data_IF_294945522223
#
_entry.id   IF_294945522223
#
_cell.length_a   1.000
_cell.length_b   1.000
_cell.length_c   1.000
_cell.angle_alpha   90.00
_cell.angle_beta   90.00
_cell.angle_gamma   90.00
#
_symmetry.space_group_name_H-M   'P 1'
#
loop_
_entity.id
_entity.type
_entity.pdbx_description
1 polymer ?
#
# COMPACT_ATOMS: atom_id res chain seq x y z
N UNK A 1 19.59 -25.63 -2.02
CA UNK A 1 19.65 -24.50 -2.90
C UNK A 1 19.55 -23.87 -1.39
N UNK A 2 20.74 -22.76 -1.47
CA UNK A 2 20.54 -21.64 -0.20
C UNK A 2 19.65 -20.15 -0.60
N UNK A 3 18.42 -20.48 -0.05
CA UNK A 3 17.55 -19.01 0.27
C UNK A 3 18.10 -18.50 1.36
N UNK A 4 18.64 -17.30 0.82
CA UNK A 4 19.14 -16.19 1.46
C UNK A 4 17.21 -15.30 2.03
N UNK A 5 17.72 -14.15 3.18
CA UNK A 5 16.78 -13.95 3.86
C UNK A 5 17.38 -12.16 4.64
N UNK A 6 16.20 -11.36 4.78
CA UNK A 6 16.67 -10.10 5.74
C UNK A 6 15.16 -9.58 5.92
N UNK A 7 15.16 -9.36 6.89
CA UNK A 7 14.09 -8.48 7.68
C UNK A 7 14.03 -6.81 8.18
N UNK A 8 15.55 -6.53 8.77
CA UNK A 8 15.76 -5.28 8.62
C UNK A 8 16.32 -4.33 7.22
N UNK A 9 15.95 -3.23 7.35
CA UNK A 9 16.47 -2.59 6.11
C UNK A 9 17.79 -2.66 5.63
N UNK A 10 18.64 -2.38 6.48
CA UNK A 10 20.18 -2.08 6.18
C UNK A 10 20.29 -3.54 5.78
N UNK A 11 19.82 -4.94 5.97
CA UNK A 11 20.02 -5.64 5.80
C UNK A 11 19.90 -6.47 4.30
N UNK A 12 18.21 -6.09 3.94
CA UNK A 12 17.94 -6.24 3.13
C UNK A 12 18.63 -5.38 1.79
N UNK A 13 18.91 -4.12 2.30
CA UNK A 13 19.42 -3.38 0.93
C UNK A 13 20.93 -3.79 0.60
N UNK A 14 21.35 -4.79 1.81
CA UNK A 14 22.82 -5.41 1.29
C UNK A 14 22.16 -6.54 0.72
N UNK A 15 21.54 -7.38 0.96
CA UNK A 15 20.58 -8.81 0.31
C UNK A 15 20.46 -8.32 -0.94
N UNK A 16 20.03 -7.56 -1.74
CA UNK A 16 19.74 -6.96 -2.98
C UNK A 16 20.60 -6.66 -3.59
N UNK A 17 21.79 -5.85 -3.27
CA UNK A 17 23.03 -5.58 -3.87
C UNK A 17 24.06 -7.25 -3.92
N UNK A 18 24.46 -7.60 -2.68
CA UNK A 18 24.80 -9.08 -2.75
C UNK A 18 24.40 -9.65 -3.91
N UNK A 19 23.24 -9.94 -4.13
CA UNK A 19 22.44 -11.14 -4.76
C UNK A 19 22.60 -10.37 -6.46
N UNK A 20 21.91 -8.91 -6.40
CA UNK A 20 22.37 -8.60 -7.63
C UNK A 20 24.18 -8.68 -8.66
N UNK A 21 24.76 -8.32 -7.59
CA UNK A 21 26.28 -8.69 -8.12
C UNK A 21 26.72 -9.97 -7.91
N UNK A 22 26.00 -10.53 -7.05
CA UNK A 22 26.61 -12.06 -7.87
C UNK A 22 25.97 -12.61 -9.14
N UNK A 23 24.73 -12.20 -9.41
CA UNK A 23 23.91 -12.56 -10.52
C UNK A 23 24.84 -12.06 -11.50
N UNK A 24 25.11 -10.78 -11.79
CA UNK A 24 25.80 -10.11 -12.99
C UNK A 24 27.41 -10.82 -12.72
N UNK A 25 28.14 -11.28 -11.54
CA UNK A 25 29.04 -12.11 -11.85
C UNK A 25 29.17 -13.40 -12.64
N UNK A 26 28.20 -14.25 -12.34
CA UNK A 26 27.93 -15.22 -12.61
C UNK A 26 27.33 -15.45 -14.36
N UNK A 27 26.99 -14.32 -14.89
CA UNK A 27 25.87 -14.07 -15.66
C UNK A 27 24.93 -15.24 -15.65
N UNK A 28 23.90 -15.18 -14.49
CA UNK A 28 22.87 -16.25 -14.35
C UNK A 28 21.56 -15.51 -15.04
N UNK A 29 21.05 -16.42 -15.38
CA UNK A 29 19.79 -15.92 -16.37
C UNK A 29 18.72 -14.64 -15.76
N UNK A 30 18.56 -15.15 -14.46
CA UNK A 30 17.57 -14.17 -13.13
C UNK A 30 18.16 -14.29 -12.30
N UNK A 31 17.39 -13.32 -11.44
CA UNK A 31 17.26 -14.07 -9.58
C UNK A 31 15.93 -13.07 -9.47
N UNK A 32 15.28 -13.98 -8.62
CA UNK A 32 13.91 -13.34 -7.73
C UNK A 32 13.64 -13.23 -6.60
N UNK A 33 13.54 -11.88 -6.24
CA UNK A 33 13.47 -11.69 -4.80
C UNK A 33 11.69 -11.67 -4.79
N UNK A 34 11.22 -12.47 -3.22
CA UNK A 34 9.93 -12.52 -2.64
C UNK A 34 9.33 -12.01 -1.56
N UNK A 35 8.59 -11.06 -1.11
CA UNK A 35 8.45 -11.13 -0.02
C UNK A 35 7.96 -11.98 0.56
N UNK A 36 8.24 -12.02 2.09
CA UNK A 36 7.62 -13.06 3.35
C UNK A 36 6.29 -13.47 3.20
N UNK A 37 5.11 -14.53 3.27
CA UNK A 37 4.09 -15.09 3.54
C UNK A 37 3.38 -14.14 4.82
N UNK A 38 4.19 -14.10 5.58
CA UNK A 38 3.38 -13.51 6.90
C UNK A 38 3.24 -12.09 6.53
N UNK A 39 3.77 -11.45 5.58
CA UNK A 39 2.79 -10.31 5.05
C UNK A 39 1.12 -10.27 4.42
N UNK A 40 0.78 -11.47 4.81
CA UNK A 40 -0.39 -11.48 4.29
C UNK A 40 -1.48 -11.77 5.42
N UNK A 41 -0.59 -12.86 6.45
CA UNK A 41 -1.52 -13.26 7.78
C UNK A 41 -1.29 -12.23 8.27
N UNK A 42 -0.64 -11.27 8.28
CA UNK A 42 -0.63 -10.18 9.42
C UNK A 42 -1.65 -9.24 9.13
N UNK A 43 -2.16 -9.19 8.16
CA UNK A 43 -3.10 -8.10 7.59
C UNK A 43 -4.51 -8.91 8.19
N UNK A 44 -4.64 -9.87 7.10
CA UNK A 44 -6.02 -10.75 7.91
C UNK A 44 -6.55 -10.74 9.59
N UNK A 45 -5.39 -10.99 10.38
CA UNK A 45 -5.08 -10.55 12.49
C UNK A 45 -5.37 -9.26 12.31
N UNK A 46 -5.01 -8.31 11.77
CA UNK A 46 -5.43 -6.66 12.22
C UNK A 46 -6.63 -6.27 11.57
N UNK A 47 -6.90 -6.67 10.59
CA UNK A 47 -8.74 -6.63 10.29
C UNK A 47 -9.67 -6.77 11.03
N UNK A 48 -9.14 -7.89 11.51
CA UNK A 48 -10.25 -8.94 12.59
C UNK A 48 -10.18 -8.00 13.49
N UNK A 49 -9.40 -7.06 14.39
CA UNK A 49 -9.11 -6.69 15.71
C UNK A 49 -9.79 -4.73 15.25
N UNK A 50 -10.08 -4.60 14.13
CA UNK A 50 -11.09 -3.18 13.90
C UNK A 50 -12.43 -3.28 14.16
N UNK A 51 -13.40 -4.58 14.31
CA UNK A 51 -14.94 -4.53 14.27
C UNK A 51 -15.26 -4.81 15.45
N UNK A 52 -14.53 -4.95 16.75
CA UNK A 52 -15.27 -4.77 18.26
C UNK A 52 -15.12 -4.13 18.72
N UNK A 53 -15.92 -2.65 18.57
CA UNK A 53 -15.67 -1.38 18.80
C UNK A 53 -17.70 -0.69 19.15
N UNK A 54 -18.57 -1.70 19.19
CA UNK A 54 -20.12 -1.34 18.45
C UNK A 54 -20.63 -2.09 20.00
N UNK A 55 -21.82 -1.55 20.48
CA UNK A 55 -22.67 -2.08 21.58
C UNK A 55 -23.01 -1.83 22.99
N UNK A 56 -23.14 -0.76 23.53
CA UNK A 56 -23.17 -0.15 24.99
C UNK A 56 -23.77 1.40 24.88
N UNK A 57 -24.62 1.76 25.75
CA UNK A 57 -26.22 0.62 25.89
C UNK A 57 -27.48 1.83 25.11
N UNK A 58 -28.22 1.04 24.76
CA UNK A 58 -29.46 1.92 24.46
C UNK A 58 -30.59 1.73 25.26
N UNK A 59 -31.22 2.82 26.19
CA UNK A 59 -32.43 2.79 26.69
C UNK A 59 -33.54 4.30 26.78
N UNK A 60 -34.45 3.34 25.86
CA UNK A 60 -35.76 4.23 26.16
C UNK A 60 -37.19 3.84 26.30
N UNK A 61 -37.46 4.43 26.68
CA UNK A 61 -39.43 4.14 27.22
C UNK A 61 -39.61 5.59 28.30
N UNK A 62 -41.17 6.00 27.89
CA UNK A 62 -42.03 6.64 29.16
C UNK A 62 -42.42 5.91 30.31
N UNK A 63 -43.68 7.00 31.11
CA UNK A 63 -44.05 8.04 31.28
C UNK A 63 -44.09 8.29 32.80
N UNK A 64 -45.29 9.88 32.97
CA UNK A 64 -46.02 10.50 32.54
C UNK A 64 -45.52 11.92 33.24
N UNK A 65 -46.58 12.89 33.10
CA UNK A 65 -46.12 14.40 33.86
C UNK A 65 -47.52 14.85 33.66
N UNK A 66 -47.95 15.86 34.20
CA UNK A 66 -48.82 17.10 33.65
C UNK A 66 -48.70 18.18 34.31
N UNK A 67 -48.58 19.76 34.25
CA UNK A 67 -48.76 20.69 34.92
C UNK A 67 -48.90 22.08 34.02
N UNK A 68 -49.79 22.85 34.20
CA UNK A 68 -50.00 23.79 33.89
C UNK A 68 -49.91 25.14 34.56
N UNK A 69 -49.44 25.85 34.18
CA UNK A 69 -48.97 27.82 33.93
C UNK A 69 -48.07 28.09 33.15
N UNK A 70 -47.88 29.74 32.17
CA UNK A 70 -48.91 30.93 32.68
C UNK A 70 -48.78 31.65 31.53
N UNK A 71 -49.76 33.17 31.22
CA UNK A 71 -49.66 33.78 30.23
C UNK A 71 -48.26 34.82 29.87
N UNK A 72 -47.75 35.23 29.04
CA UNK A 72 -46.87 36.17 28.78
C UNK A 72 -46.92 36.76 27.58
N UNK A 73 -47.28 37.96 27.39
CA UNK A 73 -47.85 38.95 25.67
C UNK A 73 -46.08 39.83 25.60
N UNK A 74 -45.94 39.62 24.19
CA UNK A 74 -44.65 40.60 24.05
C UNK A 74 -44.15 40.80 22.73
N UNK A 75 -44.96 41.27 21.72
CA UNK A 75 -44.74 41.52 20.28
C UNK A 75 -42.65 42.18 20.15
N UNK A 76 -42.35 41.92 19.04
CA UNK A 76 -41.19 42.77 18.23
C UNK A 76 -40.47 42.45 16.97
N UNK A 77 -40.69 43.04 15.37
CA UNK A 77 -39.35 42.42 14.87
C UNK A 77 -38.24 43.01 15.40
N UNK A 78 -37.43 41.86 14.25
CA UNK A 78 -35.72 42.00 14.26
C UNK A 78 -35.22 40.90 13.34
N UNK A 79 -35.04 42.45 12.13
CA UNK A 79 -34.39 41.49 11.13
C UNK A 79 -32.66 41.64 11.46
N UNK A 80 -32.33 40.47 10.60
CA UNK A 80 -30.77 40.41 10.61
C UNK A 80 -30.70 39.14 9.68
N UNK A 81 -29.79 39.57 8.55
CA UNK A 81 -29.39 38.42 7.60
C UNK A 81 -27.96 38.21 8.33
N UNK A 82 -28.12 36.61 8.09
CA UNK A 82 -26.78 36.11 8.65
C UNK A 82 -25.99 35.07 6.95
N UNK A 83 -24.79 36.12 6.40
CA UNK A 83 -24.35 35.05 5.65
C UNK A 83 -23.46 34.60 6.17
N UNK A 84 -23.24 33.06 6.11
CA UNK A 84 -22.60 32.15 6.94
C UNK A 84 -22.56 31.14 6.92
N UNK A 85 -21.18 30.82 5.75
CA UNK A 85 -20.45 29.57 5.62
C UNK A 85 -21.05 28.34 4.89
N UNK A 86 -20.92 28.42 3.41
CA UNK A 86 -20.95 27.19 2.65
C UNK A 86 -19.95 26.25 3.55
N UNK A 87 -20.18 25.14 3.98
CA UNK A 87 -18.92 24.12 4.32
C UNK A 87 -18.26 23.53 2.89
N UNK A 88 -17.56 24.15 2.78
CA UNK A 88 -16.16 23.79 2.46
C UNK A 88 -15.45 22.96 3.54
N UNK A 89 -15.83 21.96 4.82
CA UNK A 89 -14.74 21.13 5.13
C UNK A 89 -13.78 20.11 4.46
N UNK A 90 -13.18 20.91 3.18
CA UNK A 90 -11.83 19.64 2.69
C UNK A 90 -11.30 19.52 3.93
N UNK A 91 -12.04 18.18 4.77
CA UNK A 91 -11.24 17.17 5.33
C UNK A 91 -10.82 16.29 3.96
N UNK A 92 -9.41 16.56 3.75
CA UNK A 92 -8.65 15.18 3.43
C UNK A 92 -8.75 14.34 4.28
N UNK A 93 -9.44 13.73 4.60
CA UNK A 93 -9.80 12.67 4.81
C UNK A 93 -8.62 11.80 4.04
N UNK A 94 -7.25 11.95 4.50
CA UNK A 94 -6.42 11.30 4.07
C UNK A 94 -6.62 9.83 4.52
N UNK A 95 -7.73 9.37 3.51
CA UNK A 95 -7.99 7.56 3.52
C UNK A 95 -6.83 6.72 3.50
N UNK A 96 -5.88 6.70 4.50
CA UNK A 96 -4.88 5.67 4.29
C UNK A 96 -5.14 4.14 3.91
N UNK A 97 -4.95 4.26 2.69
CA UNK A 97 -5.46 3.58 1.44
C UNK A 97 -5.51 1.89 1.97
N UNK A 98 -6.06 1.13 2.69
CA UNK A 98 -5.71 0.28 2.91
C UNK A 98 -5.50 -1.13 1.71
N UNK A 99 -3.59 -0.61 1.02
CA UNK A 99 -3.44 -0.93 -0.02
C UNK A 99 -3.58 -2.51 0.04
N UNK A 100 -4.73 -3.11 -0.16
CA UNK A 100 -5.05 -4.71 0.33
C UNK A 100 -4.38 -5.14 -1.00
N UNK A 101 -3.67 -6.45 -0.40
CA UNK A 101 -2.69 -6.98 -1.39
C UNK A 101 -3.70 -8.59 -2.49
N UNK A 102 -3.81 -8.31 -3.33
CA UNK A 102 -4.75 -8.94 -4.13
C UNK A 102 -4.84 -10.43 -3.59
N UNK A 103 -5.17 -10.94 -2.94
CA UNK A 103 -5.10 -12.43 -2.99
C UNK A 103 -4.59 -13.10 -3.53
N UNK A 104 -5.16 -12.88 -5.17
CA UNK A 104 -5.57 -13.61 -6.42
C UNK A 104 -4.06 -13.48 -6.93
N UNK A 105 -3.33 -12.42 -7.13
CA UNK A 105 -1.93 -12.24 -7.58
C UNK A 105 -0.76 -12.67 -6.41
N UNK A 106 -1.23 -13.30 -4.99
CA UNK A 106 -0.40 -13.71 -4.19
C UNK A 106 0.70 -12.78 -3.51
N UNK A 107 1.92 -13.98 -3.09
CA UNK A 107 3.08 -12.95 -2.79
C UNK A 107 3.86 -11.96 -3.64
N UNK A 108 4.26 -10.87 -3.46
CA UNK A 108 4.52 -9.71 -4.15
C UNK A 108 6.61 -10.51 -4.68
N UNK A 109 6.56 -10.52 -5.61
CA UNK A 109 7.84 -10.98 -6.54
C UNK A 109 8.35 -9.80 -7.67
N UNK A 110 9.67 -9.94 -7.32
CA UNK A 110 10.29 -9.11 -8.41
C UNK A 110 11.21 -9.85 -8.84
N UNK A 111 11.76 -9.94 -10.12
CA UNK A 111 12.91 -10.69 -11.22
C UNK A 111 13.85 -9.67 -11.87
N UNK A 112 15.15 -9.59 -11.32
CA UNK A 112 15.72 -9.33 -12.65
C UNK A 112 16.75 -10.06 -13.09
N UNK A 113 16.67 -9.78 -14.30
CA UNK A 113 17.52 -10.42 -15.61
C UNK A 113 17.72 -9.55 -16.96
N UNK A 114 19.11 -9.63 -17.48
CA UNK A 114 19.18 -8.81 -18.42
C UNK A 114 19.51 -7.18 -18.25
N UNK A 115 18.68 -6.85 -17.19
CA UNK A 115 19.35 -5.31 -17.05
C UNK A 115 17.49 -5.09 -17.01
N UNK A 116 16.88 -5.73 -16.60
CA UNK A 116 15.34 -5.37 -16.72
C UNK A 116 14.55 -5.90 -15.33
N UNK A 117 13.81 -5.32 -14.80
CA UNK A 117 13.41 -5.95 -13.46
C UNK A 117 11.46 -6.24 -13.94
N UNK A 118 11.32 -7.60 -14.01
CA UNK A 118 9.72 -8.35 -13.99
C UNK A 118 9.46 -8.03 -12.57
N UNK A 119 7.72 -7.90 -12.85
CA UNK A 119 7.07 -8.03 -11.26
C UNK A 119 5.26 -7.66 -12.28
N UNK A 120 4.35 -8.79 -11.17
CA UNK A 120 3.49 -8.01 -11.35
C UNK A 120 2.51 -7.80 -10.27
N UNK A 121 1.49 -6.59 -10.79
CA UNK A 121 0.87 -6.02 -10.10
C UNK A 121 -0.59 -5.77 -10.16
N UNK A 122 -1.48 -5.01 -9.09
CA UNK A 122 -2.48 -4.44 -10.22
C UNK A 122 -2.53 -2.96 -10.94
N UNK A 123 -3.86 -2.77 -11.19
CA UNK A 123 -3.27 -1.27 -12.21
C UNK A 123 -3.47 -0.17 -10.97
N UNK A 124 -4.14 -0.07 -9.85
CA UNK A 124 -3.51 0.78 -8.76
C UNK A 124 -2.30 0.85 -8.65
N UNK A 125 -1.59 -0.47 -8.22
CA UNK A 125 -0.21 -0.67 -8.20
C UNK A 125 0.71 -0.45 -9.24
N UNK A 126 -0.12 -0.64 -10.54
CA UNK A 126 0.67 0.08 -11.60
C UNK A 126 0.90 1.62 -11.35
N UNK A 127 -0.26 2.23 -11.20
CA UNK A 127 0.17 3.90 -11.02
C UNK A 127 1.15 4.08 -9.63
N UNK A 128 0.55 3.30 -8.38
CA UNK A 128 1.98 3.67 -7.81
C UNK A 128 3.58 3.64 -7.90
N UNK A 129 3.63 2.23 -9.21
CA UNK A 129 4.29 2.41 -9.74
C UNK A 129 5.13 4.06 -10.66
N UNK A 130 4.29 3.88 -11.34
CA UNK A 130 4.62 5.00 -12.50
C UNK A 130 4.64 6.42 -11.66
N UNK A 131 4.23 6.43 -10.57
CA UNK A 131 4.43 7.88 -9.18
C UNK A 131 6.23 7.70 -8.77
N UNK A 132 6.35 6.24 -8.31
CA UNK A 132 7.61 5.84 -7.83
C UNK A 132 8.92 6.34 -8.52
N UNK A 133 8.51 6.14 -10.19
CA UNK A 133 9.48 6.18 -11.27
C UNK A 133 9.54 7.33 -11.76
N UNK A 134 9.13 8.89 -10.98
CA UNK A 134 9.87 9.90 -10.82
C UNK A 134 10.55 10.24 -10.21
N UNK A 135 11.04 9.58 -8.87
CA UNK A 135 11.73 9.73 -7.98
C UNK A 135 13.02 8.90 -8.19
N UNK A 136 13.01 7.87 -9.51
CA UNK A 136 13.61 6.70 -10.06
C UNK A 136 14.26 7.13 -11.46
N UNK A 137 14.19 8.29 -12.23
CA UNK A 137 14.13 8.77 -13.42
C UNK A 137 14.99 7.82 -14.62
N UNK A 138 15.90 7.08 -13.82
CA UNK A 138 17.20 6.24 -14.48
C UNK A 138 16.50 5.24 -14.91
N UNK A 139 15.00 4.49 -13.75
CA UNK A 139 14.05 3.33 -14.09
C UNK A 139 12.96 3.48 -14.88
N UNK A 140 12.65 2.92 -16.44
CA UNK A 140 11.82 3.04 -16.80
C UNK A 140 10.59 1.79 -17.38
N UNK A 141 9.73 2.03 -17.66
CA UNK A 141 8.81 0.57 -18.07
C UNK A 141 8.82 0.96 -19.38
N UNK A 142 9.51 -0.33 -20.17
CA UNK A 142 9.76 -0.79 -21.40
C UNK A 142 8.77 -1.65 -22.11
N UNK A 143 7.80 -2.94 -21.13
CA UNK A 143 6.90 -3.28 -21.49
C UNK A 143 5.19 -3.34 -20.55
N UNK A 144 4.03 -3.70 -20.58
CA UNK A 144 3.36 -4.03 -19.94
C UNK A 144 2.50 -4.68 -20.76
N UNK A 145 2.61 -5.83 -19.82
CA UNK A 145 1.36 -6.73 -20.08
C UNK A 145 -0.20 -7.41 -20.01
N UNK A 146 -1.47 -7.44 -20.18
CA UNK A 146 -2.34 -7.62 -19.45
C UNK A 146 -2.97 -8.83 -20.15
N UNK A 147 -2.49 -10.22 -19.00
CA UNK A 147 -2.73 -11.43 -19.62
C UNK A 147 -4.41 -11.78 -19.61
N UNK A 148 -5.22 -12.28 -20.41
CA UNK A 148 -6.39 -12.30 -20.70
C UNK A 148 -7.07 -13.29 -19.73
N UNK A 149 -6.16 -13.79 -18.89
CA UNK A 149 -6.10 -15.38 -18.02
C UNK A 149 -6.02 -15.20 -16.89
N UNK A 150 -5.75 -13.92 -16.37
CA UNK A 150 -5.26 -13.37 -15.26
C UNK A 150 -5.39 -12.39 -14.56
N UNK A 151 -6.13 -11.36 -13.57
CA UNK A 151 -6.38 -10.23 -12.79
C UNK A 151 -4.98 -9.38 -12.85
N UNK A 152 -4.05 -10.27 -12.47
CA UNK A 152 -2.91 -9.04 -12.80
C UNK A 152 -2.03 -8.77 -14.33
N UNK A 153 -1.93 -7.18 -13.73
CA UNK A 153 -0.81 -6.97 -14.88
C UNK A 153 0.75 -7.04 -14.30
N UNK A 154 1.43 -7.69 -15.75
CA UNK A 154 2.75 -8.41 -15.60
C UNK A 154 3.71 -6.77 -15.99
N UNK A 155 4.74 -6.11 -15.93
CA UNK A 155 5.34 -4.91 -16.04
C UNK A 155 6.68 -5.12 -16.03
N UNK A 156 7.41 -4.84 -17.14
CA UNK A 156 8.81 -4.72 -17.19
C UNK A 156 9.39 -3.20 -17.27
N UNK A 157 10.18 -2.97 -16.48
CA UNK A 157 10.94 -1.94 -15.80
C UNK A 157 12.35 -2.28 -16.39
N UNK A 158 12.76 -0.98 -17.62
CA UNK A 158 14.60 -0.61 -17.21
C UNK A 158 14.97 -0.53 -16.04
N UNK A 159 16.33 -1.47 -15.91
CA UNK A 159 17.36 -1.55 -14.40
C UNK A 159 18.55 -1.36 -14.88
N UNK A 160 18.95 -0.36 -15.93
CA UNK A 160 20.29 -0.14 -16.14
C UNK A 160 21.33 0.65 -15.42
N UNK A 161 21.04 0.42 -14.47
CA UNK A 161 21.80 1.21 -13.04
C UNK A 161 22.91 0.28 -12.33
N UNK A 162 23.42 0.77 -11.24
CA UNK A 162 24.59 -0.06 -10.77
C UNK A 162 23.36 -0.84 -9.58
N UNK A 163 23.84 -2.05 -8.56
CA UNK A 163 23.34 -3.05 -7.71
C UNK A 163 22.72 -1.90 -6.86
N UNK A 164 23.55 -0.92 -6.52
CA UNK A 164 23.11 -0.51 -5.13
C UNK A 164 21.61 0.64 -5.31
N UNK A 165 21.52 1.16 -6.40
CA UNK A 165 20.23 1.75 -6.91
C UNK A 165 19.65 0.52 -7.34
N UNK A 166 19.55 -0.19 -7.99
CA UNK A 166 18.43 -1.19 -7.97
C UNK A 166 17.97 -2.17 -7.02
N UNK A 167 18.92 -1.93 -6.17
CA UNK A 167 18.22 -2.49 -4.49
C UNK A 167 17.62 -1.54 -3.69
N UNK A 168 18.08 -0.08 -3.62
CA UNK A 168 17.33 1.12 -3.48
C UNK A 168 15.71 0.79 -4.22
N UNK A 169 15.66 0.59 -5.56
CA UNK A 169 14.51 0.59 -6.17
C UNK A 169 13.34 -0.23 -5.76
N UNK A 170 14.24 -1.82 -5.55
CA UNK A 170 13.44 -2.75 -4.95
C UNK A 170 12.66 -2.87 -3.31
N UNK A 171 13.89 -2.22 -2.91
CA UNK A 171 13.04 -2.13 -1.46
C UNK A 171 11.78 -0.59 -0.99
N UNK A 172 12.04 0.11 -2.25
CA UNK A 172 11.03 1.25 -2.40
C UNK A 172 9.32 0.50 -3.20
N UNK A 173 9.74 -0.37 -4.32
CA UNK A 173 8.66 -1.07 -5.20
C UNK A 173 8.20 -2.08 -3.56
N UNK A 174 8.63 -2.40 -3.13
CA UNK A 174 7.98 -3.45 -1.80
C UNK A 174 7.34 -2.65 -0.86
N UNK A 175 7.68 -1.20 -0.16
CA UNK A 175 6.90 -0.18 0.87
C UNK A 175 6.08 0.55 0.16
N UNK A 176 6.24 0.98 -1.32
CA UNK A 176 5.32 1.98 -1.93
C UNK A 176 4.25 1.68 -2.75
N UNK A 177 4.32 0.48 -3.89
CA UNK A 177 3.79 0.20 -4.33
C UNK A 177 2.94 -1.34 -4.10
N UNK A 178 3.25 -2.21 -2.98
CA UNK A 178 3.13 -3.57 -2.65
C UNK A 178 2.55 -2.67 -0.78
N UNK A 179 3.15 -1.76 -0.48
CA UNK A 179 2.42 -1.15 0.67
C UNK A 179 3.23 -1.86 1.77
N UNK A 180 4.08 -2.61 1.69
CA UNK A 180 4.64 -3.30 2.72
C UNK A 180 5.66 -2.51 3.81
N UNK A 181 5.05 -2.95 5.23
CA UNK A 181 5.95 -2.18 6.46
C UNK A 181 7.22 -2.29 6.38
N UNK A 182 8.21 -1.46 6.72
CA UNK A 182 9.33 -1.15 6.51
C UNK A 182 10.26 -2.25 7.33
N UNK A 183 9.58 -2.73 8.39
CA UNK A 183 9.92 -4.36 8.66
C UNK A 183 9.67 -6.06 8.23
N UNK A 184 8.87 -5.43 7.00
CA UNK A 184 8.75 -6.80 6.17
C UNK A 184 10.36 -7.90 5.97
N UNK A 185 9.88 -9.26 5.73
CA UNK A 185 11.26 -10.24 5.13
C UNK A 185 10.75 -10.13 3.80
N UNK A 186 12.13 -10.03 3.03
CA UNK A 186 12.37 -10.66 1.64
C UNK A 186 13.35 -11.88 1.74
N UNK A 187 13.18 -12.70 0.46
CA UNK A 187 13.72 -14.07 0.64
C UNK A 187 14.39 -13.81 -1.03
N UNK A 188 15.41 -14.30 -0.94
CA UNK A 188 16.49 -14.37 -2.70
C UNK A 188 16.24 -15.85 -2.75
N UNK A 189 15.40 -16.16 -3.88
CA UNK A 189 15.56 -18.38 -4.48
C UNK A 189 16.29 -18.38 -5.15
N UNK A 190 16.49 -17.85 -6.31
CA UNK A 190 17.19 -18.11 -7.61
C UNK A 190 18.65 -17.13 -8.20
N UNK A 191 19.87 -17.75 -8.49
CA UNK A 191 20.97 -17.57 -8.12
C UNK A 191 21.77 -17.86 -8.95
#
# INVERSE_FOLDING_TARGET
>A
MTRFDAAEPAARRKLYVDAITAHRTRASGFVTFEADESVFDARTAESETALERDGADGAESECEGEGEDGSGVGSRNGERGGDGGSHDDGSTTETQAEHDLDPSLGIPWLQFGDGTINLDCTDDELDRLKQLLNDFPVFKIEEIARPENADGVNVHVSAKADPNRIGQFIDAVFQTVYGLPSSFRVWVVKL
#
